data_IF_121810569292
#
_entry.id   IF_121810569292
#
_cell.length_a   1.000
_cell.length_b   1.000
_cell.length_c   1.000
_cell.angle_alpha   90.00
_cell.angle_beta   90.00
_cell.angle_gamma   90.00
#
_symmetry.space_group_name_H-M   'P 1'
#
loop_
_entity.id
_entity.type
_entity.pdbx_description
1 polymer ?
#
# COMPACT_ATOMS: atom_id res chain seq x y z
N UNK A 1 34.08 3.36 -9.94
CA UNK A 1 33.40 3.07 -9.13
C UNK A 1 32.45 1.62 -10.33
N UNK A 2 32.50 0.72 -9.64
CA UNK A 2 31.85 -0.55 -10.25
C UNK A 2 30.29 -0.10 -10.27
N UNK A 3 29.33 0.29 -11.20
CA UNK A 3 27.74 0.10 -11.65
C UNK A 3 27.41 -0.77 -11.15
N UNK A 4 26.76 -1.45 -9.65
CA UNK A 4 26.25 -2.39 -8.98
C UNK A 4 25.20 -2.20 -10.24
N UNK A 5 24.24 -3.56 -10.86
CA UNK A 5 23.56 -3.46 -11.70
C UNK A 5 22.39 -3.64 -10.43
N UNK A 6 21.63 -2.87 -9.97
CA UNK A 6 20.36 -2.97 -9.52
C UNK A 6 19.30 -3.77 -10.39
N UNK A 7 18.92 -5.25 -10.21
CA UNK A 7 17.61 -5.77 -10.75
C UNK A 7 16.62 -5.23 -10.44
N UNK A 8 15.76 -4.73 -11.47
CA UNK A 8 15.03 -4.02 -12.00
C UNK A 8 13.33 -4.92 -12.47
N UNK A 9 12.33 -4.60 -12.07
CA UNK A 9 11.02 -4.86 -13.25
C UNK A 9 11.12 -4.42 -14.79
N UNK A 10 10.47 -5.23 -15.52
CA UNK A 10 9.96 -4.28 -16.95
C UNK A 10 10.03 -3.25 -17.09
N UNK A 11 10.66 -1.86 -17.13
CA UNK A 11 9.85 -0.45 -17.05
C UNK A 11 8.70 -0.25 -18.34
N UNK A 12 8.42 0.30 -18.45
CA UNK A 12 7.26 1.23 -19.45
C UNK A 12 5.53 0.76 -19.22
N UNK A 13 5.11 1.20 -20.54
CA UNK A 13 3.33 0.76 -20.44
C UNK A 13 3.19 -0.49 -21.59
N UNK A 14 4.01 -0.55 -22.11
CA UNK A 14 4.09 -1.97 -23.31
C UNK A 14 3.57 -3.07 -22.76
N UNK A 15 3.50 -4.32 -23.84
CA UNK A 15 2.97 -5.31 -23.66
C UNK A 15 3.91 -6.22 -22.66
N UNK A 16 5.04 -6.28 -22.86
CA UNK A 16 6.17 -6.82 -22.23
C UNK A 16 6.19 -6.20 -20.87
N UNK A 17 5.73 -4.61 -20.33
CA UNK A 17 5.94 -4.14 -18.85
C UNK A 17 5.09 -5.32 -17.72
N UNK A 18 6.04 -4.72 -16.53
CA UNK A 18 5.48 -5.32 -15.36
C UNK A 18 4.20 -4.92 -15.21
N UNK A 19 3.51 -3.45 -15.32
CA UNK A 19 2.25 -3.40 -15.34
C UNK A 19 1.39 -4.39 -15.62
N UNK A 20 1.66 -4.91 -16.99
CA UNK A 20 0.66 -5.66 -18.03
C UNK A 20 0.83 -7.03 -17.39
N UNK A 21 2.03 -7.53 -17.10
CA UNK A 21 2.70 -8.78 -16.34
C UNK A 21 2.74 -9.65 -15.15
N UNK A 22 2.06 -8.57 -14.37
CA UNK A 22 2.17 -8.68 -12.76
C UNK A 22 1.12 -9.25 -11.99
N UNK A 23 0.44 -9.70 -12.81
CA UNK A 23 -0.98 -10.58 -12.03
C UNK A 23 -0.87 -11.88 -11.23
N UNK A 24 0.04 -11.85 -10.97
CA UNK A 24 0.76 -12.90 -9.78
C UNK A 24 0.64 -12.11 -8.46
N UNK A 25 1.50 -11.21 -9.00
CA UNK A 25 1.72 -10.61 -7.35
C UNK A 25 0.55 -9.67 -6.91
N UNK A 26 0.04 -9.19 -7.60
CA UNK A 26 -1.20 -8.65 -7.52
C UNK A 26 -2.35 -9.48 -6.80
N UNK A 27 -2.43 -11.01 -7.09
CA UNK A 27 -2.71 -12.44 -6.13
C UNK A 27 -2.53 -12.13 -4.86
N UNK A 28 -1.29 -12.19 -4.77
CA UNK A 28 -0.11 -11.94 -3.69
C UNK A 28 -0.42 -11.27 -2.34
N UNK A 29 -0.65 -10.04 -3.04
CA UNK A 29 -1.14 -8.92 -2.22
C UNK A 29 -2.58 -8.68 -1.73
N UNK A 30 -3.56 -9.69 -2.41
CA UNK A 30 -4.69 -9.88 -2.03
C UNK A 30 -5.32 -10.65 -1.31
N UNK A 31 -4.66 -11.71 -0.99
CA UNK A 31 -4.27 -12.48 -0.24
C UNK A 31 -3.51 -12.12 1.20
N UNK A 32 -2.46 -11.67 0.83
CA UNK A 32 -1.83 -10.47 2.18
C UNK A 32 -2.89 -9.44 2.92
N UNK A 33 -4.10 -9.26 2.14
CA UNK A 33 -5.05 -8.60 2.77
C UNK A 33 -5.77 -8.53 4.66
N UNK A 34 -5.45 -10.02 4.70
CA UNK A 34 -6.22 -9.99 6.16
C UNK A 34 -4.68 -9.78 6.84
N UNK A 35 -3.82 -10.46 6.78
CA UNK A 35 -2.85 -10.03 7.64
C UNK A 35 -2.66 -8.28 7.67
N UNK A 36 -2.31 -7.79 6.57
CA UNK A 36 -2.51 -6.02 6.54
C UNK A 36 -4.16 -5.58 7.47
N UNK A 37 -5.13 -6.17 7.19
CA UNK A 37 -6.05 -5.67 8.30
C UNK A 37 -5.24 -5.83 9.65
N UNK A 38 -5.32 -6.97 9.58
CA UNK A 38 -4.97 -7.07 11.62
C UNK A 38 -3.91 -6.20 12.16
N UNK A 39 -2.71 -6.06 11.38
CA UNK A 39 -1.49 -5.26 11.57
C UNK A 39 -2.19 -3.95 11.73
N UNK A 40 -2.89 -3.38 10.90
CA UNK A 40 -3.39 -1.74 10.88
C UNK A 40 -4.38 -1.70 12.64
N UNK A 41 -5.08 -3.16 12.80
CA UNK A 41 -6.29 -2.69 13.52
C UNK A 41 -4.93 -3.13 14.81
N UNK A 42 -4.08 -3.47 14.80
CA UNK A 42 -3.46 -3.74 16.56
C UNK A 42 -2.76 -2.45 16.25
N UNK A 43 -2.60 -1.57 15.46
CA UNK A 43 -1.78 0.05 15.47
C UNK A 43 -2.88 0.50 15.80
N UNK A 44 -3.92 0.98 15.64
CA UNK A 44 -4.58 1.64 15.70
C UNK A 44 -5.59 1.63 17.28
N UNK A 45 -5.33 0.18 17.64
CA UNK A 45 -5.91 -0.28 18.90
C UNK A 45 -4.60 0.03 19.81
N UNK A 46 -3.39 0.05 20.00
CA UNK A 46 -2.37 0.30 20.64
C UNK A 46 -2.11 1.75 21.11
N UNK A 47 -1.87 2.78 19.67
CA UNK A 47 -1.84 4.06 19.85
C UNK A 47 -3.13 5.17 18.93
N UNK A 48 -3.07 6.24 19.94
CA UNK A 48 -3.96 7.43 19.41
C UNK A 48 -3.22 7.91 18.14
N UNK A 49 -3.37 7.92 17.40
CA UNK A 49 -2.61 8.21 16.16
C UNK A 49 -3.48 9.60 15.74
N UNK A 50 -2.57 10.71 15.27
CA UNK A 50 -3.50 11.87 14.62
C UNK A 50 -3.10 11.60 13.60
N UNK A 51 -2.03 11.12 12.75
CA UNK A 51 -1.79 10.89 10.88
C UNK A 51 -1.13 9.44 11.32
N UNK A 52 -1.09 9.03 10.25
CA UNK A 52 -0.13 7.17 9.75
C UNK A 52 0.28 8.06 8.17
N UNK A 53 1.53 7.55 8.24
CA UNK A 53 2.58 7.33 7.33
C UNK A 53 2.41 6.13 6.63
N UNK A 54 2.75 5.84 5.54
CA UNK A 54 2.27 5.12 4.72
C UNK A 54 3.19 4.96 3.11
N UNK A 55 3.89 4.03 3.70
CA UNK A 55 5.26 3.78 2.72
C UNK A 55 5.20 1.61 1.75
N UNK A 56 5.26 2.17 0.45
CA UNK A 56 5.52 0.51 -0.17
C UNK A 56 7.36 0.63 -0.72
N UNK A 57 7.65 -0.31 -0.09
CA UNK A 57 9.30 -0.55 -0.33
C UNK A 57 9.12 -1.44 -1.46
N UNK A 58 9.29 -1.00 -2.71
CA UNK A 58 10.11 -1.89 -3.83
C UNK A 58 8.20 -2.00 -4.83
N UNK A 59 7.95 -0.74 -4.69
CA UNK A 59 6.34 -0.59 -5.88
C UNK A 59 6.63 -1.03 -7.25
N UNK A 60 7.80 -0.72 -7.92
CA UNK A 60 7.51 -1.21 -9.04
C UNK A 60 6.82 -0.36 -9.85
N UNK A 61 6.55 -0.60 -11.60
CA UNK A 61 5.90 0.05 -11.95
C UNK A 61 4.75 -0.48 -12.29
N UNK A 62 3.50 0.56 -12.18
CA UNK A 62 2.17 0.02 -12.75
C UNK A 62 1.43 0.14 -11.53
N UNK A 63 -0.13 -1.11 -11.37
CA UNK A 63 -1.20 -0.47 -10.66
C UNK A 63 -1.09 -1.32 -9.29
N UNK A 64 -0.28 -1.85 -9.03
CA UNK A 64 -0.09 -2.97 -7.95
C UNK A 64 -0.09 -2.14 -6.84
N UNK A 65 0.86 -0.69 -6.33
CA UNK A 65 1.74 0.03 -5.49
C UNK A 65 0.09 0.61 -5.25
N UNK A 66 -0.57 1.22 -6.22
CA UNK A 66 -1.67 1.91 -5.82
C UNK A 66 -2.95 1.36 -5.07
N UNK A 67 -3.40 -0.03 -5.78
CA UNK A 67 -4.25 -1.03 -5.18
C UNK A 67 -4.24 -1.20 -3.41
N UNK A 68 -2.52 -1.00 -3.42
CA UNK A 68 -2.38 -1.72 -2.08
C UNK A 68 -2.34 -0.40 -0.74
N UNK A 69 -2.03 0.55 -1.38
CA UNK A 69 -2.39 1.86 -0.69
C UNK A 69 -3.28 2.53 -0.47
N UNK A 70 -4.52 2.07 -1.52
CA UNK A 70 -5.87 2.58 -1.53
C UNK A 70 -6.84 1.45 -0.38
N UNK A 71 -6.40 0.14 -0.43
CA UNK A 71 -6.62 -1.01 0.31
C UNK A 71 -6.64 -0.47 2.06
N UNK A 72 -5.12 -0.10 2.16
CA UNK A 72 -4.80 0.38 3.47
C UNK A 72 -5.14 1.18 4.11
N UNK A 73 -5.68 2.57 3.05
CA UNK A 73 -6.70 3.77 3.50
C UNK A 73 -8.45 3.07 3.73
N UNK A 74 -8.67 2.67 2.87
CA UNK A 74 -9.94 1.85 3.17
C UNK A 74 -10.05 1.79 4.70
N UNK A 75 -8.90 0.41 4.67
CA UNK A 75 -9.09 -0.30 6.24
C UNK A 75 -8.84 0.36 7.26
N UNK A 76 -7.95 1.49 7.18
CA UNK A 76 -7.69 2.47 8.13
C UNK A 76 -8.77 3.29 8.29
N UNK A 77 -9.81 3.89 7.16
CA UNK A 77 -10.58 4.68 7.42
C UNK A 77 -12.16 4.01 7.92
N UNK A 78 -12.18 3.15 7.70
CA UNK A 78 -13.16 1.96 7.71
C UNK A 78 -12.77 1.67 9.76
N UNK A 79 -11.27 1.38 10.06
CA UNK A 79 -11.50 0.71 11.70
C UNK A 79 -11.29 1.97 12.40
N UNK A 80 -11.19 3.52 12.31
CA UNK A 80 -11.45 4.69 12.55
C UNK A 80 -12.50 4.88 12.77
N UNK A 81 -13.37 4.87 11.69
CA UNK A 81 -15.13 4.89 11.90
C UNK A 81 -15.33 4.42 13.28
N UNK A 82 -15.34 2.89 12.91
CA UNK A 82 -15.55 1.83 14.33
C UNK A 82 -15.14 2.28 15.41
N UNK A 83 -13.83 2.60 15.74
CA UNK A 83 -12.97 3.02 17.23
C UNK A 83 -13.62 4.30 17.64
N UNK A 84 -14.90 5.43 16.69
CA UNK A 84 -15.16 6.26 17.08
C UNK A 84 -14.23 7.46 17.27
N UNK A 85 -13.26 7.39 15.92
CA UNK A 85 -12.58 8.08 15.60
C UNK A 85 -11.81 8.48 14.61
N UNK A 86 -12.50 10.00 14.64
CA UNK A 86 -12.78 10.65 13.02
C UNK A 86 -11.25 10.83 12.40
N UNK A 87 -11.13 10.32 11.00
CA UNK A 87 -9.79 10.79 10.80
C UNK A 87 -10.28 12.50 9.95
N UNK A 88 -9.23 13.31 11.19
CA UNK A 88 -9.21 14.90 10.44
C UNK A 88 -9.04 14.63 9.18
N UNK A 89 -9.89 15.40 8.16
CA UNK A 89 -9.35 15.54 6.72
C UNK A 89 -8.06 16.59 6.41
N UNK A 90 -6.76 16.38 6.18
CA UNK A 90 -5.85 16.73 6.38
C UNK A 90 -6.14 17.91 5.12
N UNK A 91 -7.28 18.73 4.95
CA UNK A 91 -7.03 20.26 3.73
C UNK A 91 -6.32 20.90 4.27
N UNK A 92 -4.76 20.53 3.72
CA UNK A 92 -3.79 21.27 3.71
C UNK A 92 -4.06 22.07 2.75
N UNK A 93 -3.75 23.83 3.04
CA UNK A 93 -4.17 25.06 2.10
C UNK A 93 -3.39 25.26 0.94
#
# INVERSE_FOLDING_TARGET
>A
MEIVQVPHMNNGVGETSYGKNSKLQCKMMSMAKLVMEDAILEVLSTYLLESMDIADLGCSSGPNTLIVISQMIDIIHAKCCQLGRPMQNSESP
#
